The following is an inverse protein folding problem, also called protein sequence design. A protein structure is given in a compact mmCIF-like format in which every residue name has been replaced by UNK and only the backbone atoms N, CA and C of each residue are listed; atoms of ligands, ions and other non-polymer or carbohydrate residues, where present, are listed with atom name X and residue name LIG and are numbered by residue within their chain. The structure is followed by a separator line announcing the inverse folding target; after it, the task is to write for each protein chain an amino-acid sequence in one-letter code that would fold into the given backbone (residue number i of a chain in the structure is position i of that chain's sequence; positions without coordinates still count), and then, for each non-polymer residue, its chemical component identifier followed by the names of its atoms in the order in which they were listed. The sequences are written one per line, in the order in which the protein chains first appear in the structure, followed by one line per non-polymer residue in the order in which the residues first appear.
data_IF_162085936504
#
_entry.id   IF_162085936504
#
_cell.length_a   1.000
_cell.length_b   1.000
_cell.length_c   1.000
_cell.angle_alpha   90.00
_cell.angle_beta   90.00
_cell.angle_gamma   90.00
#
_symmetry.space_group_name_H-M   'P 1'
#
loop_
_entity.id
_entity.type
_entity.pdbx_description
1 polymer ?
#
# COMPACT_ATOMS: atom_id res chain seq x y z
N UNK A 1 -15.30 10.75 -11.18
CA UNK A 1 -15.79 9.73 -10.69
C UNK A 1 -14.97 9.50 -9.32
N UNK A 2 -15.91 8.78 -8.39
CA UNK A 2 -14.39 8.58 -7.02
C UNK A 2 -13.78 7.67 -6.86
N UNK A 3 -14.36 6.77 -8.16
CA UNK A 3 -12.91 5.37 -8.07
C UNK A 3 -11.81 6.17 -8.83
N UNK A 4 -11.91 6.82 -9.61
CA UNK A 4 -10.37 6.66 -10.55
C UNK A 4 -9.43 7.72 -10.06
N UNK A 5 -10.33 8.68 -8.55
CA UNK A 5 -9.20 9.38 -7.69
C UNK A 5 -8.99 9.08 -6.72
N UNK A 6 -9.43 7.97 -6.13
CA UNK A 6 -9.02 6.73 -4.76
C UNK A 6 -7.90 6.05 -5.69
N UNK A 7 -8.13 5.64 -6.66
CA UNK A 7 -6.70 5.26 -7.20
C UNK A 7 -5.80 5.92 -7.84
N UNK A 8 -5.82 7.52 -8.33
CA UNK A 8 -4.64 8.14 -8.13
C UNK A 8 -4.39 8.18 -6.44
N UNK A 9 -4.73 8.50 -5.82
CA UNK A 9 -4.40 8.77 -4.36
C UNK A 9 -3.84 7.95 -3.76
N UNK A 10 -4.23 6.22 -4.06
CA UNK A 10 -3.84 5.59 -3.78
C UNK A 10 -2.31 5.21 -4.36
N UNK A 11 -2.06 5.28 -5.51
CA UNK A 11 -1.13 5.83 -6.45
C UNK A 11 -0.11 6.38 -5.84
N UNK A 12 -0.17 7.90 -5.37
CA UNK A 12 -0.09 8.95 -4.45
C UNK A 12 0.79 8.34 -3.65
N UNK A 13 -0.11 7.83 -2.53
CA UNK A 13 0.30 7.60 -1.11
C UNK A 13 1.88 5.83 -1.13
N UNK A 14 1.65 5.10 -2.22
CA UNK A 14 2.12 4.23 -2.32
C UNK A 14 4.04 4.44 -2.88
N UNK A 15 3.63 5.80 -3.63
CA UNK A 15 5.42 6.12 -4.32
C UNK A 15 5.46 7.37 -2.90
N UNK A 16 4.65 8.23 -2.47
CA UNK A 16 5.62 8.34 -1.19
C UNK A 16 5.44 7.80 -0.07
N UNK A 17 5.08 6.30 0.34
CA UNK A 17 5.92 5.06 0.97
C UNK A 17 6.99 4.55 0.65
N UNK A 18 7.22 4.67 -0.98
CA UNK A 18 8.69 3.91 -0.90
C UNK A 18 9.60 5.13 -0.91
N UNK A 19 8.99 6.03 -1.07
CA UNK A 19 9.85 6.96 -1.21
C UNK A 19 10.93 7.49 0.55
N UNK A 20 9.31 6.95 1.25
CA UNK A 20 9.74 7.28 3.11
C UNK A 20 10.80 5.72 3.10
N UNK A 21 10.88 4.73 2.66
CA UNK A 21 11.55 3.16 2.60
C UNK A 21 12.64 3.27 2.38
N UNK A 22 13.21 4.13 1.14
CA UNK A 22 14.40 4.71 0.40
C UNK A 22 15.40 4.88 1.73
N UNK A 23 15.07 5.64 2.59
CA UNK A 23 15.89 6.11 4.34
C UNK A 23 16.16 4.89 4.97
N UNK A 24 14.75 3.55 4.27
CA UNK A 24 15.29 2.37 5.75
C UNK A 24 16.62 2.02 5.18
N UNK A 25 17.37 1.39 6.72
CA UNK A 25 18.63 0.88 6.38
C UNK A 25 18.63 -0.45 6.85
N UNK A 26 18.80 -0.90 5.40
CA UNK A 26 18.59 -2.65 6.12
C UNK A 26 19.16 -3.44 6.94
N UNK A 27 20.54 -2.09 6.68
CA UNK A 27 21.60 -3.23 7.71
C UNK A 27 21.67 -3.14 9.43
N UNK A 28 20.39 -2.24 10.00
CA UNK A 28 20.01 -1.95 11.39
C UNK A 28 18.59 -3.07 11.70
N UNK A 29 18.24 -3.45 12.91
CA UNK A 29 17.32 -3.77 13.26
C UNK A 29 16.25 -2.93 13.01
N UNK A 30 15.30 -3.32 12.61
CA UNK A 30 14.04 -3.13 12.11
C UNK A 30 12.84 -2.32 13.34
N UNK A 31 13.52 -2.71 14.84
CA UNK A 31 13.13 -2.11 15.70
C UNK A 31 14.13 -1.08 16.07
N UNK A 32 15.14 -0.88 16.07
CA UNK A 32 15.68 0.46 16.10
C UNK A 32 15.23 1.54 15.67
N UNK A 33 15.37 3.15 16.21
CA UNK A 33 15.22 4.24 15.42
C UNK A 33 16.39 4.73 15.06
N UNK A 34 16.29 4.98 13.38
CA UNK A 34 15.20 5.55 13.03
C UNK A 34 13.69 4.70 12.24
N UNK A 35 14.73 3.00 11.87
CA UNK A 35 14.04 2.31 10.86
C UNK A 35 12.58 2.35 11.17
N UNK A 36 12.25 2.38 12.57
CA UNK A 36 10.43 2.18 13.08
C UNK A 36 9.72 3.10 12.90
N UNK A 37 10.27 4.37 12.62
CA UNK A 37 9.53 5.55 12.53
C UNK A 37 9.67 5.75 11.37
N UNK A 38 10.42 5.29 10.44
CA UNK A 38 10.46 5.57 8.50
C UNK A 38 9.63 4.28 8.31
N UNK A 39 9.39 2.85 8.76
CA UNK A 39 8.31 2.31 8.57
C UNK A 39 6.86 1.81 8.72
N UNK A 40 6.62 2.75 10.12
CA UNK A 40 5.74 3.15 10.54
C UNK A 40 5.30 4.08 9.69
N UNK A 41 5.19 5.44 9.09
CA UNK A 41 5.09 6.58 8.31
C UNK A 41 4.99 5.96 7.06
N UNK A 42 5.61 5.04 6.47
CA UNK A 42 5.29 4.28 5.44
C UNK A 42 3.97 3.42 5.89
N UNK A 43 3.79 3.13 6.52
CA UNK A 43 2.32 2.12 6.91
C UNK A 43 1.59 2.85 6.87
N UNK A 44 1.32 4.06 7.83
CA UNK A 44 0.46 4.60 8.04
C UNK A 44 0.04 5.20 6.70
N UNK A 45 0.73 5.83 5.95
CA UNK A 45 0.74 6.15 4.31
C UNK A 45 -0.06 5.80 3.66
N UNK A 46 0.17 4.37 3.54
CA UNK A 46 -0.34 3.50 2.71
C UNK A 46 -1.86 2.73 3.41
N UNK A 47 -2.49 2.42 4.52
CA UNK A 47 -3.18 2.56 5.13
C UNK A 47 -4.51 3.05 5.22
N UNK A 48 -4.16 4.78 4.95
CA UNK A 48 -5.38 5.32 4.83
C UNK A 48 -5.59 5.39 3.40
N UNK A 49 -4.59 4.72 2.12
CA UNK A 49 -5.16 4.70 0.90
C UNK A 49 -5.43 3.30 0.71
N UNK A 50 -5.04 2.45 1.04
CA UNK A 50 -6.07 1.18 1.17
C UNK A 50 -7.62 1.55 1.45
N UNK A 51 -7.93 1.84 2.82
CA UNK A 51 -8.70 2.02 2.77
C UNK A 51 -10.22 2.78 2.11
N UNK A 52 -9.57 3.95 1.36
CA UNK A 52 -10.36 4.68 0.92
C UNK A 52 -10.42 4.22 -0.80
N UNK A 53 -9.00 3.12 -1.10
CA UNK A 53 -9.65 2.41 -2.44
C UNK A 53 -10.34 1.20 -2.78
N UNK A 54 -10.18 0.49 -1.03
CA UNK A 54 -11.03 -0.62 -0.95
C UNK A 54 -12.62 -0.22 -1.25
N UNK A 55 -12.96 1.21 -0.36
CA UNK A 55 -14.23 1.55 -0.58
C UNK A 55 -14.57 1.78 -2.00
N UNK A 56 -14.04 2.53 -2.25
CA UNK A 56 -14.20 2.67 -4.12
C UNK A 56 -13.89 1.74 -5.14
N UNK A 57 -13.11 0.47 -4.73
CA UNK A 57 -13.51 -0.71 -5.86
C UNK A 57 -14.67 -1.15 -5.33
N UNK A 58 -15.20 -1.11 -4.01
CA UNK A 58 -17.10 -1.89 -3.81
C UNK A 58 -17.56 -0.92 -4.48
N UNK A 59 -17.72 0.15 -4.48
CA UNK A 59 -18.67 0.84 -4.74
C UNK A 59 -18.56 1.18 -6.45
N UNK A 60 -17.19 0.52 -7.04
CA UNK A 60 -17.02 0.78 -8.74
C UNK A 60 -18.51 0.18 -9.19
N UNK A 61 -18.61 -0.63 -8.89
CA UNK A 61 -20.07 -1.51 -9.71
C UNK A 61 -21.51 -0.21 -9.98
N UNK A 62 -21.58 0.37 -8.96
CA UNK A 62 -22.69 1.38 -8.96
C UNK A 62 -22.28 2.73 -10.44
N UNK A 63 -20.94 2.86 -9.76
CA UNK A 63 -19.96 3.65 -11.00
C UNK A 63 -20.06 3.43 -12.46
N UNK A 64 -20.36 2.37 -12.62
CA UNK A 64 -20.01 2.10 -14.21
C UNK A 64 -18.83 1.93 -14.69
N UNK A 65 -17.94 1.76 -13.40
CA UNK A 65 -16.36 1.12 -13.71
C UNK A 65 -16.66 -0.13 -14.58
N UNK A 66 -15.66 0.02 -15.42
CA UNK A 66 -14.96 -1.04 -15.98
C UNK A 66 -14.43 -2.08 -15.68
N UNK A 67 -15.00 -3.63 -15.87
CA UNK A 67 -14.47 -4.71 -15.31
C UNK A 67 -13.25 -4.43 -14.82
N UNK A 68 -12.68 -4.81 -16.10
CA UNK A 68 -10.64 -4.47 -15.59
C UNK A 68 -10.03 -3.70 -14.69
N UNK A 69 -10.45 -2.43 -14.63
CA UNK A 69 -10.10 -1.39 -14.11
C UNK A 69 -10.23 -1.44 -12.21
N UNK A 70 -11.38 -2.12 -12.48
CA UNK A 70 -11.96 -2.56 -11.04
C UNK A 70 -11.32 -4.06 -10.30
N UNK A 71 -11.29 -4.79 -11.25
CA UNK A 71 -10.09 -6.32 -11.12
C UNK A 71 -8.91 -5.68 -10.80
N UNK A 72 -8.06 -4.58 -11.47
CA UNK A 72 -6.52 -4.31 -11.36
C UNK A 72 -6.79 -3.68 -9.99
N UNK A 73 -7.78 -2.80 -9.80
CA UNK A 73 -8.06 -2.13 -8.68
C UNK A 73 -7.76 -2.78 -7.34
N UNK A 74 -9.01 -4.00 -7.65
CA UNK A 74 -9.20 -5.07 -6.42
C UNK A 74 -7.68 -5.48 -6.14
N UNK A 75 -6.45 -6.01 -7.18
CA UNK A 75 -5.24 -6.38 -6.83
C UNK A 75 -4.76 -5.76 -6.43
N UNK A 76 -4.53 -4.34 -6.53
CA UNK A 76 -3.89 -2.97 -5.74
C UNK A 76 -4.00 -3.03 -4.38
N UNK A 77 -5.82 -3.28 -3.78
CA UNK A 77 -5.82 -3.40 -2.70
C UNK A 77 -5.21 -4.45 -1.97
N UNK A 78 -5.59 -5.21 -2.21
CA UNK A 78 -5.37 -6.88 -1.53
C UNK A 78 -3.69 -6.10 -1.53
N UNK A 79 -3.07 -5.98 -2.53
CA UNK A 79 -1.55 -5.97 -2.19
C UNK A 79 -0.94 -4.44 -1.30
N UNK A 80 -1.53 -3.64 -1.28
CA UNK A 80 -1.93 -2.53 0.33
C UNK A 80 -2.03 -3.13 1.00
N UNK A 81 -2.72 -4.45 1.16
CA UNK A 81 -3.20 -4.32 2.49
C UNK A 81 -2.24 -5.38 3.27
N UNK A 82 -1.33 -6.33 2.20
CA UNK A 82 -0.89 -7.10 2.98
C UNK A 82 0.94 -6.47 2.53
N UNK A 83 0.95 -5.15 2.23
CA UNK A 83 2.30 -4.32 2.75
C UNK A 83 1.95 -3.63 3.44
N UNK A 84 0.76 -3.11 4.38
CA UNK A 84 0.20 -2.58 5.29
C UNK A 84 0.79 -3.62 6.60
N UNK A 85 0.39 -4.98 6.24
CA UNK A 85 0.40 -5.90 6.93
C UNK A 85 2.07 -6.33 7.51
N UNK A 86 2.94 -6.53 6.16
CA UNK A 86 4.66 -6.72 6.44
C UNK A 86 4.84 -5.56 7.11
N UNK A 87 4.60 -4.29 7.01
CA UNK A 87 4.92 -3.14 7.41
C UNK A 87 4.89 -2.99 9.38
N UNK A 88 3.95 -4.02 9.36
CA UNK A 88 3.40 -3.90 11.27
C UNK A 88 4.65 -4.49 11.95
N UNK A 89 4.83 -3.80 12.59
CA UNK A 89 5.24 -4.69 13.80
C UNK A 89 4.02 -5.88 14.71
N UNK A 90 4.58 -6.80 14.89
CA UNK A 90 3.61 -7.94 16.04
C UNK A 90 4.05 -8.33 17.01
N UNK A 91 4.46 -7.51 17.94
CA UNK A 91 5.05 -7.82 19.10
C UNK A 91 4.36 -8.98 19.85
N UNK A 92 2.81 -9.56 19.56
CA UNK A 92 1.94 -10.67 20.11
C UNK A 92 2.57 -12.23 19.53
N UNK A 93 3.30 -11.46 18.23
CA UNK A 93 3.59 -13.23 17.43
C UNK A 93 4.96 -13.27 17.25
N UNK A 94 6.21 -12.65 17.94
CA UNK A 94 7.34 -12.61 17.97
C UNK A 94 8.09 -12.19 16.71
N UNK A 95 6.89 -11.80 15.41
CA UNK A 95 7.58 -11.42 14.57
C UNK A 95 7.80 -10.39 13.99
N UNK A 96 9.12 -10.09 13.54
CA UNK A 96 10.03 -8.54 13.16
C UNK A 96 9.12 -7.75 11.63
N UNK A 97 8.83 -7.16 11.62
CA UNK A 97 8.53 -6.56 9.96
C UNK A 97 9.18 -6.98 8.80
N UNK A 98 8.64 -7.17 8.11
CA UNK A 98 9.51 -7.62 6.84
C UNK A 98 9.05 -6.66 5.73
N UNK A 99 10.28 -5.71 6.03
CA UNK A 99 10.05 -4.32 5.19
C UNK A 99 10.69 -4.67 3.68
N UNK A 100 11.56 -5.93 3.39
CA UNK A 100 11.69 -6.14 1.92
C UNK A 100 10.24 -6.53 1.32
N UNK A 101 9.72 -7.53 1.79
CA UNK A 101 8.11 -7.89 1.32
C UNK A 101 7.49 -6.83 1.04
N UNK A 102 7.46 -5.95 2.47
CA UNK A 102 6.26 -4.38 1.83
C UNK A 102 6.63 -3.88 0.69
N UNK A 103 7.97 -3.70 0.72
CA UNK A 103 8.34 -2.49 -0.40
C UNK A 103 7.94 -3.29 -2.15
N UNK A 104 8.25 -4.70 -2.05
CA UNK A 104 8.06 -5.57 -2.89
C UNK A 104 5.99 -5.36 -3.34
N UNK A 105 5.16 -5.66 -2.25
CA UNK A 105 4.48 -5.77 -2.47
C UNK A 105 3.69 -4.15 -2.60
N UNK A 106 4.15 -3.04 -2.25
CA UNK A 106 3.98 -2.02 -2.66
C UNK A 106 4.10 -1.64 -4.12
N UNK A 107 5.75 -1.95 -5.07
CA UNK A 107 5.84 -2.28 -6.33
C UNK A 107 5.19 -2.45 -7.28
N UNK A 108 4.60 -4.06 -6.74
CA UNK A 108 3.81 -4.44 -7.45
C UNK A 108 2.18 -4.51 -7.42
N UNK A 109 1.38 -4.06 -6.32
CA UNK A 109 0.38 -2.67 -6.03
C UNK A 109 0.45 -1.42 -7.44
N UNK A 110 1.40 -0.75 -7.44
CA UNK A 110 1.64 0.62 -7.95
C UNK A 110 1.40 -0.14 -9.64
N UNK A 111 1.93 -1.18 -9.89
CA UNK A 111 2.01 -1.85 -11.51
C UNK A 111 0.42 -1.99 -11.64
N UNK A 112 -0.13 -2.77 -10.91
CA UNK A 112 -1.73 -2.57 -10.88
C UNK A 112 -2.65 -1.63 -10.88
N UNK A 113 -2.08 -0.79 -10.03
CA UNK A 113 -3.26 0.75 -9.96
C UNK A 113 -2.90 1.61 -11.09
N UNK A 114 -1.22 1.40 -11.83
CA UNK A 114 -1.56 2.12 -13.16
C UNK A 114 -2.19 1.79 -14.15
N UNK A 115 -2.52 0.20 -14.21
CA UNK A 115 -3.34 -0.31 -14.99
C UNK A 115 -4.75 0.24 -15.03
N UNK A 116 -5.71 0.19 -13.78
CA UNK A 116 -6.83 0.31 -13.31
C UNK A 116 -7.23 1.69 -13.22
N UNK A 117 -5.77 2.87 -13.64
CA UNK A 117 -6.01 4.40 -13.67
C UNK A 117 -6.78 4.14 -15.68
N UNK A 118 -6.57 3.52 -16.30
CA UNK A 118 -7.64 3.63 -17.73
C UNK A 118 -8.26 2.88 -18.18
#
# INVERSE_FOLDING_TARGET
MPFYNSVRRAIGAANAALGQLRSYRYNYDASTQPNRDIRNQARQTITYAHDDLQRAVYNASWEGVRGSARRDASRGVELLGQATWALSDRPASGQRADVYRGVDQIRTALSYLYRAQY
#
